data_IF_039291193404
#
_entry.id   IF_039291193404
#
_cell.length_a   1.000
_cell.length_b   1.000
_cell.length_c   1.000
_cell.angle_alpha   90.00
_cell.angle_beta   90.00
_cell.angle_gamma   90.00
#
_symmetry.space_group_name_H-M   'P 1'
#
loop_
_entity.id
_entity.type
_entity.pdbx_description
1 polymer ?
#
# COMPACT_ATOMS: atom_id res chain seq x y z
N UNK A 1 -12.84 3.76 -22.28
CA UNK A 1 -14.18 3.20 -22.46
C UNK A 1 -14.28 3.51 -21.00
N UNK A 2 -15.38 3.47 -20.55
CA UNK A 2 -15.91 3.64 -19.25
C UNK A 2 -15.05 2.32 -18.31
N UNK A 3 -14.66 2.34 -17.23
CA UNK A 3 -14.63 0.79 -16.51
C UNK A 3 -15.93 0.55 -15.20
N UNK A 4 -16.32 0.09 -15.63
CA UNK A 4 -17.57 -0.39 -15.17
C UNK A 4 -17.83 -2.06 -14.05
N UNK A 5 -16.81 -2.74 -14.49
CA UNK A 5 -16.94 -3.75 -13.93
C UNK A 5 -15.31 -4.46 -13.00
N UNK A 6 -14.88 -4.36 -12.01
CA UNK A 6 -13.37 -4.35 -11.52
C UNK A 6 -13.76 -5.64 -10.23
N UNK A 7 -12.61 -6.03 -10.50
CA UNK A 7 -12.14 -7.37 -9.35
C UNK A 7 -11.18 -6.65 -8.65
N UNK A 8 -11.08 -6.99 -7.47
CA UNK A 8 -10.03 -6.48 -6.21
C UNK A 8 -9.85 -7.99 -5.58
N UNK A 9 -8.06 -7.94 -5.61
CA UNK A 9 -8.04 -9.55 -4.98
C UNK A 9 -7.33 -9.12 -3.60
N UNK A 10 -7.75 -9.41 -2.75
CA UNK A 10 -7.76 -10.12 -0.97
C UNK A 10 -8.86 -9.36 -0.02
N UNK A 11 -8.49 -10.01 1.02
CA UNK A 11 -9.16 -9.29 1.97
C UNK A 11 -9.18 -8.84 2.99
N UNK A 12 -7.77 -8.03 3.22
CA UNK A 12 -6.77 -7.52 3.87
C UNK A 12 -7.26 -6.02 4.21
N UNK A 13 -6.91 -5.26 5.09
CA UNK A 13 -6.92 -3.21 5.81
C UNK A 13 -6.68 -2.86 4.28
N UNK A 14 -5.86 -3.11 3.30
CA UNK A 14 -5.46 -2.36 1.80
C UNK A 14 -6.35 -2.48 1.20
N UNK A 15 -7.27 -3.60 0.63
CA UNK A 15 -8.29 -3.74 -0.08
C UNK A 15 -10.07 -3.55 -0.04
N UNK A 16 -9.80 -3.39 1.66
CA UNK A 16 -11.12 -2.89 2.51
C UNK A 16 -10.52 -1.25 2.32
N UNK A 17 -9.45 -0.51 2.27
CA UNK A 17 -9.89 0.56 2.03
C UNK A 17 -10.36 0.89 0.68
N UNK A 18 -9.27 0.33 -0.28
CA UNK A 18 -9.83 0.26 -1.82
C UNK A 18 -11.38 0.13 -1.55
N UNK A 19 -12.01 -1.02 -1.48
CA UNK A 19 -13.35 -0.66 -1.39
C UNK A 19 -14.09 -0.18 -0.63
N UNK A 20 -13.68 1.06 0.29
CA UNK A 20 -14.16 1.95 0.80
C UNK A 20 -14.40 3.05 0.43
N UNK A 21 -13.36 3.10 -1.01
CA UNK A 21 -13.01 4.46 -1.60
C UNK A 21 -13.84 4.57 -2.89
N UNK A 22 -14.38 3.05 -3.45
CA UNK A 22 -15.18 3.03 -4.69
C UNK A 22 -16.40 2.51 -4.37
N UNK A 23 -16.51 2.24 -3.35
CA UNK A 23 -18.16 2.05 -2.56
C UNK A 23 -18.43 3.06 -1.45
N UNK A 24 -18.05 4.03 -1.11
CA UNK A 24 -18.27 4.73 -0.80
C UNK A 24 -19.68 5.21 0.29
N UNK A 25 -19.72 5.87 1.41
CA UNK A 25 -21.20 5.59 2.30
C UNK A 25 -22.42 6.12 1.82
N UNK A 26 -21.42 7.81 1.26
CA UNK A 26 -22.26 8.74 0.86
C UNK A 26 -22.65 8.91 -0.52
N UNK A 27 -22.62 8.05 -0.71
CA UNK A 27 -23.17 7.58 -2.39
C UNK A 27 -22.50 8.06 -3.57
N UNK A 28 -21.31 8.93 -3.21
CA UNK A 28 -20.17 9.54 -4.13
C UNK A 28 -19.38 8.44 -5.15
N UNK A 29 -19.58 6.95 -4.97
CA UNK A 29 -19.27 6.20 -5.81
C UNK A 29 -18.74 5.95 -7.09
N UNK A 30 -17.40 5.41 -7.74
CA UNK A 30 -17.38 4.84 -9.03
C UNK A 30 -18.38 4.19 -9.41
N UNK A 31 -19.31 4.44 -10.55
CA UNK A 31 -20.01 3.39 -11.09
C UNK A 31 -19.75 2.33 -11.67
N UNK A 32 -18.99 1.49 -10.81
CA UNK A 32 -18.52 0.39 -11.44
C UNK A 32 -19.16 -0.92 -10.39
N UNK A 33 -19.49 -2.02 -10.72
CA UNK A 33 -19.64 -3.00 -10.20
C UNK A 33 -18.82 -4.00 -9.56
N UNK A 34 -18.51 -3.91 -8.20
CA UNK A 34 -17.43 -4.57 -7.88
C UNK A 34 -17.12 -6.21 -7.43
N UNK A 35 -16.31 -7.01 -7.60
CA UNK A 35 -15.82 -8.45 -7.55
C UNK A 35 -14.82 -8.03 -6.61
N UNK A 36 -15.13 -8.97 -5.65
CA UNK A 36 -13.76 -9.66 -4.51
C UNK A 36 -13.44 -10.61 -5.05
N UNK A 37 -12.31 -11.47 -4.89
CA UNK A 37 -11.82 -12.67 -5.27
C UNK A 37 -10.77 -12.82 -3.96
N UNK A 38 -10.67 -13.70 -3.65
CA UNK A 38 -10.19 -14.01 -1.90
C UNK A 38 -9.85 -16.12 -1.82
N UNK A 39 -8.62 -16.18 -1.48
CA UNK A 39 -8.22 -17.36 -1.72
C UNK A 39 -9.66 -18.50 -0.66
N UNK A 40 -9.31 -19.72 -1.06
CA UNK A 40 -10.59 -20.92 -0.64
C UNK A 40 -10.61 -20.59 0.76
N UNK A 41 -9.65 -20.66 1.58
CA UNK A 41 -9.57 -20.32 3.05
C UNK A 41 -9.64 -19.24 3.48
N UNK A 42 -9.87 -18.38 2.45
CA UNK A 42 -10.53 -17.17 3.20
C UNK A 42 -11.83 -16.24 3.40
N UNK A 43 -12.43 -15.49 4.15
CA UNK A 43 -13.86 -15.38 4.21
C UNK A 43 -13.68 -13.25 3.68
N UNK A 44 -14.97 -13.63 2.99
CA UNK A 44 -15.31 -12.35 2.68
C UNK A 44 -15.43 -11.06 3.73
N UNK A 45 -14.57 -9.97 3.58
CA UNK A 45 -14.40 -9.01 4.08
C UNK A 45 -14.76 -7.91 3.57
N UNK A 46 -15.61 -7.12 4.35
CA UNK A 46 -16.13 -5.47 3.53
C UNK A 46 -16.27 -4.70 4.53
N UNK A 47 -15.77 -3.23 4.22
CA UNK A 47 -15.89 -1.88 5.21
C UNK A 47 -17.32 -2.52 5.60
N UNK A 48 -17.67 -1.73 7.26
CA UNK A 48 -19.41 -2.25 7.71
C UNK A 48 -20.29 -1.67 6.87
N UNK A 49 -20.24 -0.49 6.71
CA UNK A 49 -21.54 -0.02 5.92
C UNK A 49 -22.45 -0.89 4.47
N UNK A 50 -20.90 -1.88 3.88
CA UNK A 50 -21.01 -2.93 3.05
C UNK A 50 -22.01 -3.84 3.15
N UNK A 51 -23.14 -4.60 2.39
CA UNK A 51 -23.71 -5.85 2.65
C UNK A 51 -22.81 -6.45 1.64
N UNK A 52 -22.93 -7.58 1.72
CA UNK A 52 -22.65 -8.89 0.49
C UNK A 52 -23.39 -8.88 -0.48
N UNK A 53 -24.26 -8.75 -0.31
CA UNK A 53 -25.19 -8.63 -2.27
C UNK A 53 -24.71 -7.30 -2.94
N UNK A 54 -23.87 -6.52 -2.15
CA UNK A 54 -23.34 -5.74 -3.33
C UNK A 54 -22.13 -5.61 -3.72
N UNK A 55 -21.56 -6.82 -3.85
CA UNK A 55 -20.73 -7.34 -4.24
C UNK A 55 -20.29 -8.67 -4.53
N UNK A 56 -19.80 -9.03 -5.80
CA UNK A 56 -19.43 -10.29 -6.57
C UNK A 56 -18.35 -11.15 -5.60
N UNK A 57 -18.64 -12.28 -4.82
CA UNK A 57 -17.41 -12.70 -4.55
C UNK A 57 -17.33 -14.28 -5.17
N UNK A 58 -15.95 -14.10 -5.59
CA UNK A 58 -15.17 -15.05 -5.91
C UNK A 58 -13.80 -15.78 -5.28
N UNK A 59 -13.81 -17.24 -5.70
CA UNK A 59 -12.55 -17.83 -4.65
C UNK A 59 -11.94 -18.28 -6.31
N UNK A 60 -11.16 -18.49 -6.04
CA UNK A 60 -9.61 -18.97 -6.67
C UNK A 60 -8.41 -19.40 -5.84
N UNK A 61 -7.90 -20.50 -6.25
CA UNK A 61 -6.47 -21.13 -5.63
C UNK A 61 -5.52 -20.81 -6.50
N UNK A 62 -5.39 -19.70 -7.15
CA UNK A 62 -4.82 -18.93 -8.06
C UNK A 62 -3.74 -19.55 -8.95
N UNK A 63 -4.63 -20.77 -9.12
CA UNK A 63 -4.26 -21.34 -10.36
C UNK A 63 -4.66 -20.60 -11.79
N UNK A 64 -4.14 -20.65 -13.04
CA UNK A 64 -4.32 -20.04 -14.61
C UNK A 64 -6.04 -20.16 -14.62
N UNK A 65 -6.48 -21.45 -14.96
CA UNK A 65 -7.69 -21.54 -15.22
C UNK A 65 -8.58 -21.00 -14.12
N UNK A 66 -8.69 -20.75 -12.76
CA UNK A 66 -9.36 -20.09 -11.51
C UNK A 66 -10.05 -18.97 -11.92
N UNK A 67 -8.12 -18.11 -12.07
CA UNK A 67 -7.85 -16.80 -12.58
C UNK A 67 -8.49 -16.37 -13.52
N UNK A 68 -8.12 -16.95 -14.34
CA UNK A 68 -8.90 -16.47 -16.09
C UNK A 68 -10.85 -16.82 -15.76
N UNK A 69 -11.24 -17.57 -14.82
CA UNK A 69 -12.65 -17.63 -14.52
C UNK A 69 -13.04 -16.71 -14.34
N UNK A 70 -12.40 -15.96 -13.00
CA UNK A 70 -12.82 -15.15 -12.05
C UNK A 70 -12.60 -13.28 -12.41
N UNK A 71 -11.40 -13.66 -13.62
CA UNK A 71 -11.38 -12.06 -14.20
C UNK A 71 -12.24 -12.03 -15.70
N UNK A 72 -13.00 -13.28 -16.28
CA UNK A 72 -14.28 -13.18 -17.47
C UNK A 72 -14.68 -12.56 -17.30
N UNK A 73 -15.10 -11.01 -18.47
CA UNK A 73 -15.79 -10.03 -18.31
C UNK A 73 -15.49 -8.92 -17.63
N UNK A 74 -13.92 -8.73 -16.81
CA UNK A 74 -13.93 -7.47 -15.69
C UNK A 74 -13.35 -6.45 -16.74
N UNK A 75 -13.45 -4.93 -16.62
CA UNK A 75 -12.59 -4.31 -17.08
C UNK A 75 -11.50 -3.88 -16.54
N UNK A 76 -11.08 -3.92 -15.73
CA UNK A 76 -9.84 -3.86 -14.50
C UNK A 76 -9.70 -5.13 -13.14
N UNK A 77 -8.95 -5.27 -12.95
CA UNK A 77 -8.34 -6.08 -12.04
C UNK A 77 -7.30 -5.28 -11.21
N UNK A 78 -7.43 -5.25 -10.04
CA UNK A 78 -6.53 -4.62 -8.93
C UNK A 78 -5.88 -5.57 -7.83
N UNK A 79 -4.64 -5.55 -8.10
CA UNK A 79 -4.11 -6.85 -7.51
C UNK A 79 -3.97 -6.14 -5.64
N UNK A 80 -3.96 -6.81 -4.57
CA UNK A 80 -3.25 -6.28 -3.28
C UNK A 80 -2.65 -7.35 -2.52
N UNK A 81 -2.38 -8.51 -3.61
CA UNK A 81 -2.12 -9.97 -3.26
C UNK A 81 -0.15 -9.85 -3.28
N UNK A 82 0.44 -10.86 -3.20
CA UNK A 82 1.81 -10.76 -3.73
C UNK A 82 2.36 -9.58 -4.03
N UNK A 83 2.02 -8.42 -3.59
CA UNK A 83 3.42 -7.79 -3.27
C UNK A 83 4.89 -7.87 -3.31
N UNK A 84 5.07 -8.45 -3.17
CA UNK A 84 6.87 -9.24 -3.31
C UNK A 84 7.12 -10.50 -4.20
N UNK A 85 6.26 -10.74 -4.27
CA UNK A 85 5.97 -12.42 -5.36
C UNK A 85 6.18 -12.25 -6.77
N UNK A 86 7.03 -12.17 -7.35
CA UNK A 86 7.34 -11.46 -9.04
C UNK A 86 5.93 -12.80 -9.39
N UNK A 87 6.37 -13.83 -9.33
CA UNK A 87 5.74 -15.11 -10.27
C UNK A 87 4.45 -15.23 -9.84
N UNK A 88 3.92 -15.26 -8.88
CA UNK A 88 2.59 -14.75 -8.53
C UNK A 88 1.74 -13.91 -8.84
N UNK A 89 2.50 -12.52 -9.23
CA UNK A 89 1.92 -11.77 -9.92
C UNK A 89 1.66 -11.76 -11.26
N UNK A 90 2.98 -12.45 -11.68
CA UNK A 90 2.97 -12.30 -13.66
C UNK A 90 2.28 -13.66 -13.65
N UNK A 91 1.75 -15.09 -12.80
CA UNK A 91 0.89 -15.53 -12.86
C UNK A 91 -0.89 -14.57 -13.03
N UNK A 92 -1.07 -13.77 -12.02
CA UNK A 92 -2.23 -13.03 -12.18
C UNK A 92 -2.12 -12.35 -13.37
N UNK A 93 -1.64 -11.21 -13.94
CA UNK A 93 -1.25 -10.43 -15.13
C UNK A 93 -1.56 -11.54 -16.60
N UNK A 94 -0.71 -12.40 -16.16
CA UNK A 94 -1.20 -13.54 -17.55
C UNK A 94 -2.62 -13.91 -17.73
N UNK A 95 -2.94 -14.53 -16.24
CA UNK A 95 -4.25 -14.98 -16.21
C UNK A 95 -5.62 -13.39 -17.01
N UNK A 96 -5.19 -12.39 -16.27
CA UNK A 96 -6.25 -11.48 -16.44
C UNK A 96 -5.94 -11.26 -18.06
N UNK A 97 -4.94 -10.58 -18.68
CA UNK A 97 -4.92 -10.96 -20.14
C UNK A 97 -4.99 -12.19 -21.01
N UNK A 98 -5.18 -13.24 -20.48
CA UNK A 98 -5.64 -14.44 -21.02
C UNK A 98 -7.64 -14.49 -20.89
N UNK A 99 -8.03 -13.80 -19.91
CA UNK A 99 -9.47 -13.21 -19.51
C UNK A 99 -10.08 -12.52 -20.87
N UNK A 100 -9.10 -11.54 -21.53
CA UNK A 100 -9.42 -10.43 -22.31
C UNK A 100 -9.50 -9.12 -21.26
N UNK A 101 -9.21 -9.31 -19.67
CA UNK A 101 -9.30 -7.79 -19.14
C UNK A 101 -8.75 -7.07 -19.79
N UNK A 102 -8.38 -5.38 -19.92
CA UNK A 102 -7.79 -4.62 -20.53
C UNK A 102 -7.29 -4.00 -19.96
N UNK A 103 -7.54 -3.82 -18.07
CA UNK A 103 -6.63 -2.65 -17.39
C UNK A 103 -6.16 -3.89 -16.35
N UNK A 104 -5.16 -3.41 -16.20
CA UNK A 104 -4.63 -3.97 -14.83
C UNK A 104 -3.75 -3.02 -13.50
N UNK A 105 -3.88 -3.26 -12.21
CA UNK A 105 -3.31 -2.40 -11.32
C UNK A 105 -2.34 -3.55 -10.67
N UNK A 106 -0.95 -3.46 -10.50
CA UNK A 106 -0.44 -4.16 -9.41
C UNK A 106 0.07 -4.12 -7.78
N UNK A 107 0.30 -4.66 -7.61
CA UNK A 107 0.48 -4.14 -6.03
C UNK A 107 1.92 -3.45 -5.66
N UNK A 108 1.78 -2.49 -6.03
CA UNK A 108 2.67 -1.38 -5.88
C UNK A 108 2.17 -0.21 -4.29
N UNK A 109 1.43 0.27 -4.03
CA UNK A 109 0.75 1.09 -2.77
C UNK A 109 2.11 1.68 -1.67
N UNK A 110 3.12 2.09 -2.30
CA UNK A 110 4.11 2.03 -1.19
C UNK A 110 4.92 2.77 -1.67
N UNK A 111 6.29 2.22 -0.64
CA UNK A 111 7.66 3.00 -1.59
C UNK A 111 7.68 2.87 -3.00
N UNK A 112 8.45 3.65 -3.75
CA UNK A 112 8.96 3.74 -4.87
C UNK A 112 9.90 2.16 -5.53
N UNK A 113 9.27 1.60 -6.48
CA UNK A 113 9.98 0.60 -6.59
C UNK A 113 10.87 0.34 -8.06
N UNK A 114 10.65 1.55 -8.24
CA UNK A 114 11.94 2.18 -9.61
C UNK A 114 12.48 2.56 -9.07
N UNK A 115 12.57 3.07 -8.16
CA UNK A 115 14.14 3.71 -7.28
C UNK A 115 15.21 2.39 -7.33
N UNK A 116 16.23 1.97 -8.36
CA UNK A 116 16.90 1.11 -8.19
C UNK A 116 18.02 1.03 -6.60
N UNK A 117 17.95 2.22 -5.65
CA UNK A 117 18.55 1.84 -4.13
C UNK A 117 17.65 1.25 -3.19
N UNK A 118 16.32 1.68 -3.22
CA UNK A 118 15.16 0.89 -2.40
C UNK A 118 14.95 -0.71 -3.30
N UNK A 119 15.11 -0.64 -4.42
CA UNK A 119 15.02 -1.88 -5.03
C UNK A 119 16.16 -3.52 -4.74
N UNK A 120 17.59 -2.62 -3.98
CA UNK A 120 18.38 -3.22 -4.02
C UNK A 120 18.38 -3.44 -2.10
N UNK A 121 17.65 -2.56 -1.54
CA UNK A 121 18.09 -2.02 -0.33
C UNK A 121 16.68 -3.81 0.42
N UNK A 122 15.54 -3.83 -0.21
CA UNK A 122 14.34 -5.23 -0.16
C UNK A 122 14.39 -5.43 -1.28
N UNK A 123 14.41 -6.69 -1.26
CA UNK A 123 14.11 -8.28 -1.66
C UNK A 123 12.48 -7.80 -2.57
N UNK A 124 11.64 -8.00 -1.54
CA UNK A 124 10.22 -7.42 -2.56
C UNK A 124 10.02 -6.53 -3.58
N UNK A 125 10.69 -5.41 -2.62
CA UNK A 125 10.71 -4.56 -3.89
C UNK A 125 11.62 -4.33 -5.17
N UNK A 126 12.35 -4.90 -4.83
CA UNK A 126 12.99 -5.91 -6.28
C UNK A 126 11.94 -6.42 -7.24
N UNK A 127 11.46 -7.64 -5.92
CA UNK A 127 10.23 -8.43 -6.89
C UNK A 127 8.89 -7.39 -7.67
N UNK A 128 8.37 -6.55 -6.85
CA UNK A 128 7.51 -5.56 -7.28
C UNK A 128 8.30 -4.65 -8.84
N UNK A 129 9.45 -4.24 -8.48
CA UNK A 129 10.04 -3.50 -10.05
C UNK A 129 10.02 -4.40 -11.06
N UNK A 130 10.38 -5.72 -10.77
CA UNK A 130 10.22 -6.74 -12.16
C UNK A 130 8.67 -6.46 -12.48
N UNK A 131 7.86 -6.84 -11.69
CA UNK A 131 6.38 -6.36 -12.07
C UNK A 131 5.90 -5.52 -13.18
N UNK A 132 6.42 -4.36 -12.29
CA UNK A 132 6.83 -3.16 -13.92
C UNK A 132 6.95 -3.02 -14.89
N UNK A 133 8.32 -3.61 -14.52
CA UNK A 133 9.01 -3.68 -16.46
C UNK A 133 8.71 -4.92 -17.00
N UNK A 134 7.68 -6.12 -16.67
CA UNK A 134 7.48 -7.05 -17.44
C UNK A 134 5.41 -6.50 -18.21
N UNK A 135 5.25 -5.52 -16.88
CA UNK A 135 3.71 -4.81 -17.77
C UNK A 135 4.42 -3.94 -18.71
N UNK A 136 5.00 -3.25 -18.40
CA UNK A 136 5.25 -2.46 -20.04
C UNK A 136 5.85 -3.30 -21.02
N UNK A 137 6.29 -4.23 -20.81
CA UNK A 137 6.71 -5.03 -22.38
C UNK A 137 5.13 -5.69 -22.41
N UNK A 138 4.46 -6.27 -21.66
CA UNK A 138 3.17 -6.95 -22.12
C UNK A 138 2.02 -5.91 -22.76
N UNK A 139 2.46 -4.71 -21.87
CA UNK A 139 1.15 -3.00 -22.92
C UNK A 139 1.48 -2.79 -23.95
N UNK A 140 2.91 -3.41 -24.66
CA UNK A 140 3.67 -3.04 -25.56
C UNK A 140 2.87 -3.95 -26.38
N UNK A 141 3.52 -5.43 -26.51
CA UNK A 141 2.93 -6.58 -27.10
C UNK A 141 1.71 -6.75 -27.12
N UNK A 142 0.60 -6.53 -26.15
CA UNK A 142 -0.46 -6.74 -26.06
C UNK A 142 -1.49 -5.41 -26.36
N UNK A 143 -2.01 -5.51 -27.77
CA UNK A 143 -2.80 -4.12 -28.01
C UNK A 143 -3.86 -4.08 -27.01
N UNK A 144 -4.06 -3.38 -26.83
CA UNK A 144 -5.19 -2.02 -25.87
C UNK A 144 -5.30 -2.71 -24.31
N UNK A 145 -4.30 -3.63 -23.76
CA UNK A 145 -3.81 -3.96 -22.62
C UNK A 145 -2.68 -2.42 -21.87
N UNK A 146 -3.60 -2.15 -20.90
CA UNK A 146 -3.01 -0.35 -19.83
C UNK A 146 -3.00 -1.13 -18.75
N UNK A 147 -1.83 -0.56 -17.77
CA UNK A 147 -1.85 -0.50 -16.68
C UNK A 147 -1.61 0.51 -15.64
N UNK A 148 -1.62 0.60 -14.55
CA UNK A 148 -1.10 1.99 -13.67
C UNK A 148 -0.69 1.21 -12.48
N UNK A 149 0.52 1.49 -12.04
CA UNK A 149 1.87 1.43 -10.85
C UNK A 149 1.32 2.67 -10.04
N UNK A 150 1.01 2.28 -8.87
CA UNK A 150 0.69 3.60 -7.41
C UNK A 150 2.04 3.67 -6.47
N UNK A 151 2.62 4.08 -6.48
CA UNK A 151 3.43 4.91 -5.11
C UNK A 151 2.82 5.52 -4.10
N UNK A 152 2.43 5.24 -2.73
CA UNK A 152 2.07 6.06 -1.75
C UNK A 152 2.95 6.43 -0.70
N UNK A 153 3.85 6.19 -0.90
CA UNK A 153 4.63 5.94 0.29
C UNK A 153 4.35 5.04 1.54
N UNK A 154 5.33 5.67 2.78
CA UNK A 154 4.76 4.96 3.72
C UNK A 154 3.55 4.82 4.55
N UNK A 155 3.07 3.80 4.66
CA UNK A 155 0.97 3.76 5.17
C UNK A 155 1.99 3.71 6.81
N UNK A 156 1.45 5.61 7.20
CA UNK A 156 2.12 6.17 8.11
C UNK A 156 1.17 5.62 9.60
N UNK A 157 -0.02 5.43 9.75
CA UNK A 157 -0.92 4.92 10.46
C UNK A 157 -0.82 3.39 11.12
N UNK A 158 -0.77 2.55 9.50
CA UNK A 158 -0.15 1.82 9.90
C UNK A 158 0.68 0.94 10.70
N UNK A 159 2.20 2.09 10.26
CA UNK A 159 3.05 1.83 10.90
C UNK A 159 3.55 2.40 12.57
N UNK A 160 2.43 3.12 13.04
CA UNK A 160 2.15 4.16 14.01
C UNK A 160 1.28 2.69 15.16
N UNK A 161 0.40 2.34 13.84
CA UNK A 161 -0.48 1.32 15.27
C UNK A 161 0.44 0.07 15.56
N UNK A 162 0.69 -0.31 14.34
CA UNK A 162 2.06 -1.70 14.83
C UNK A 162 3.23 -1.57 15.35
N UNK A 163 3.37 -0.42 15.25
CA UNK A 163 5.02 -0.29 16.15
C UNK A 163 6.43 -0.09 15.45
N UNK A 164 5.88 -0.35 13.91
CA UNK A 164 7.03 -0.54 12.69
C UNK A 164 7.57 0.59 12.18
N UNK A 165 7.01 1.66 12.66
CA UNK A 165 7.71 2.96 12.43
C UNK A 165 8.76 3.27 13.50
N UNK A 166 8.98 2.47 14.76
CA UNK A 166 9.76 2.71 15.96
C UNK A 166 9.22 3.57 17.02
N UNK A 167 7.26 3.94 16.76
CA UNK A 167 6.87 4.41 17.66
C UNK A 167 5.97 3.79 18.42
N UNK A 168 6.97 3.47 20.26
CA UNK A 168 5.91 3.03 20.48
C UNK A 168 4.66 3.85 21.08
N UNK A 169 3.22 3.92 20.75
CA UNK A 169 2.34 4.68 21.42
C UNK A 169 1.86 5.13 22.48
N UNK A 170 2.15 3.39 23.23
CA UNK A 170 1.47 2.83 24.77
C UNK A 170 2.11 3.02 25.34
N UNK A 171 3.45 3.09 25.52
CA UNK A 171 4.74 3.73 26.32
C UNK A 171 5.38 4.90 25.85
N UNK A 172 5.14 5.28 25.01
CA UNK A 172 5.24 6.69 24.48
C UNK A 172 7.05 6.44 24.38
N UNK A 173 7.46 5.81 23.77
CA UNK A 173 9.12 5.62 23.33
C UNK A 173 9.36 5.45 21.75
N UNK A 174 10.13 6.31 21.22
CA UNK A 174 10.73 6.07 19.87
C UNK A 174 12.27 6.07 19.81
N UNK A 175 12.30 4.90 18.57
CA UNK A 175 13.24 5.06 18.37
C UNK A 175 13.79 5.27 16.84
N UNK A 176 14.43 6.13 16.68
CA UNK A 176 14.34 7.04 15.42
C UNK A 176 16.08 6.29 14.83
N UNK A 177 15.94 5.68 13.24
CA UNK A 177 17.62 5.86 12.81
C UNK A 177 17.68 7.03 12.02
N UNK A 178 18.04 7.78 12.81
CA UNK A 178 18.33 9.24 11.82
C UNK A 178 18.50 10.07 13.26
N UNK A 179 18.36 11.06 12.45
CA UNK A 179 18.47 12.61 13.05
C UNK A 179 17.06 13.02 13.53
N UNK A 180 15.77 12.33 12.57
CA UNK A 180 14.44 12.42 12.77
C UNK A 180 14.23 13.84 11.98
N UNK A 181 15.33 14.28 11.15
CA UNK A 181 14.37 15.53 10.31
C UNK A 181 14.37 14.77 8.50
N UNK A 182 14.98 13.47 8.73
CA UNK A 182 15.05 12.93 6.81
C UNK A 182 13.56 13.18 6.66
N UNK A 183 13.07 13.09 5.18
CA UNK A 183 12.33 13.67 5.34
C UNK A 183 11.92 12.78 4.14
N UNK A 184 10.86 11.57 3.88
CA UNK A 184 10.07 10.62 3.48
C UNK A 184 8.81 10.62 3.09
N UNK A 185 8.00 10.04 2.18
CA UNK A 185 6.97 10.44 1.71
C UNK A 185 5.94 9.37 2.57
N UNK A 186 4.86 9.67 2.94
CA UNK A 186 3.92 8.80 3.90
C UNK A 186 2.48 9.48 3.39
N UNK A 187 1.42 8.05 4.03
CA UNK A 187 0.18 8.22 3.69
C UNK A 187 -0.55 7.46 4.68
N UNK A 188 -1.69 8.05 4.90
CA UNK A 188 -2.79 6.83 5.53
C UNK A 188 -3.44 5.92 4.86
N UNK A 189 -3.65 4.94 5.51
CA UNK A 189 -3.83 3.79 4.45
C UNK A 189 -5.48 4.23 3.83
N UNK A 190 -6.10 5.27 4.36
CA UNK A 190 -7.43 5.66 3.53
C UNK A 190 -7.33 6.36 2.02
N UNK A 191 -5.44 6.82 2.44
CA UNK A 191 -5.23 7.59 0.86
C UNK A 191 -4.98 6.92 0.02
N UNK A 192 -4.62 5.63 0.14
CA UNK A 192 -4.16 4.59 -0.67
C UNK A 192 -5.91 4.21 -1.87
N UNK A 193 -6.80 4.11 -1.01
CA UNK A 193 -8.31 3.97 -1.56
C UNK A 193 -8.76 5.38 -2.55
N UNK A 194 -8.08 6.49 -1.98
CA UNK A 194 -8.66 7.53 -2.01
C UNK A 194 -7.75 7.24 -3.23
N UNK A 195 -6.48 7.44 -3.39
CA UNK A 195 -6.14 7.49 -4.91
C UNK A 195 -6.26 5.91 -6.28
N UNK A 196 -6.82 5.02 -5.35
CA UNK A 196 -7.24 3.80 -6.48
C UNK A 196 -8.32 4.63 -7.31
N UNK A 197 -9.33 5.06 -6.28
CA UNK A 197 -10.53 5.54 -6.97
C UNK A 197 -10.44 6.31 -7.72
N UNK A 198 -9.83 7.59 -7.49
CA UNK A 198 -9.14 8.81 -8.72
C UNK A 198 -8.65 8.16 -10.10
N UNK A 199 -7.33 7.30 -9.93
CA UNK A 199 -6.93 6.72 -11.13
C UNK A 199 -8.36 5.73 -11.64
N UNK A 200 -9.36 4.94 -11.36
CA UNK A 200 -10.45 4.37 -11.99
C UNK A 200 -10.67 5.84 -12.78
N UNK A 201 -11.26 6.86 -11.91
CA UNK A 201 -12.06 7.85 -12.69
C UNK A 201 -11.38 8.48 -14.12
N UNK A 202 -9.77 8.69 -13.74
CA UNK A 202 -8.80 9.02 -14.55
C UNK A 202 -7.93 8.22 -15.22
N UNK A 203 -8.66 7.05 -15.13
CA UNK A 203 -7.75 6.29 -16.11
C UNK A 203 -6.97 6.71 -17.20
N UNK A 204 -7.80 7.39 -18.22
CA UNK A 204 -7.42 7.59 -19.77
C UNK A 204 -6.14 9.05 -19.79
N UNK A 205 -5.87 9.51 -18.63
CA UNK A 205 -5.36 10.61 -18.14
C UNK A 205 -3.92 9.91 -17.54
N UNK A 206 -3.77 8.68 -16.91
CA UNK A 206 -2.59 7.72 -16.29
C UNK A 206 -1.92 6.68 -16.95
N UNK A 207 -3.31 6.21 -17.72
CA UNK A 207 -2.69 4.94 -18.16
C UNK A 207 -1.48 4.80 -18.69
N UNK A 208 -0.94 3.18 -18.21
CA UNK A 208 0.57 3.32 -19.13
C UNK A 208 1.71 3.74 -17.94
N UNK A 209 1.44 4.54 -16.93
CA UNK A 209 2.27 4.92 -15.99
C UNK A 209 2.38 4.81 -14.37
N UNK A 210 3.34 4.97 -13.92
CA UNK A 210 3.82 4.70 -12.51
C UNK A 210 3.37 6.27 -11.92
N UNK A 211 2.22 5.91 -10.69
CA UNK A 211 2.20 7.32 -10.31
C UNK A 211 2.62 7.74 -8.98
N UNK A 212 3.06 8.72 -8.70
CA UNK A 212 3.47 9.27 -7.16
C UNK A 212 2.33 10.12 -6.91
N UNK A 213 1.39 9.53 -5.76
CA UNK A 213 0.57 10.00 -4.97
C UNK A 213 0.68 10.23 -3.41
N UNK A 214 1.53 9.86 -2.10
CA UNK A 214 1.79 10.30 -1.11
C UNK A 214 0.90 11.51 -0.49
N UNK A 215 0.06 11.39 0.61
CA UNK A 215 -0.62 12.09 1.34
C UNK A 215 0.09 12.92 1.88
N UNK A 216 1.63 13.26 2.29
CA UNK A 216 2.14 13.95 3.02
C UNK A 216 3.37 13.62 2.92
N UNK A 217 4.54 14.63 2.84
CA UNK A 217 6.07 14.43 2.91
C UNK A 217 6.04 14.58 4.51
N UNK A 218 6.98 13.96 5.19
CA UNK A 218 7.17 13.91 6.37
C UNK A 218 8.31 13.64 7.24
N UNK A 219 8.99 14.09 8.59
CA UNK A 219 9.66 13.40 9.48
C UNK A 219 9.29 12.70 10.25
N UNK A 220 10.18 12.14 11.27
CA UNK A 220 10.05 11.78 12.66
C UNK A 220 9.76 12.59 13.35
N UNK A 221 10.51 13.85 13.30
CA UNK A 221 10.28 15.21 14.25
C UNK A 221 8.81 15.48 14.38
N UNK A 222 8.14 15.44 13.14
CA UNK A 222 6.99 16.00 12.69
C UNK A 222 5.90 15.28 13.72
N UNK A 223 6.04 13.72 13.30
CA UNK A 223 5.42 12.55 13.85
C UNK A 223 5.33 12.76 15.50
N UNK A 224 6.27 12.57 15.78
CA UNK A 224 6.83 12.74 17.47
C UNK A 224 5.72 14.02 18.04
N UNK A 225 6.16 15.42 17.26
CA UNK A 225 5.49 16.57 18.03
C UNK A 225 3.68 15.53 17.59
N UNK A 226 3.33 15.46 16.49
CA UNK A 226 1.87 15.25 16.57
C UNK A 226 1.32 14.18 17.69
N UNK A 227 2.39 12.96 17.32
CA UNK A 227 1.83 12.18 18.60
C UNK A 227 2.22 12.37 20.09
N UNK A 228 3.14 13.06 20.91
CA UNK A 228 2.88 14.07 22.11
C UNK A 228 1.94 14.91 22.33
N UNK A 229 1.11 15.66 20.97
CA UNK A 229 -0.09 16.21 21.25
C UNK A 229 -0.99 15.35 21.68
N UNK A 230 -1.30 14.32 20.69
CA UNK A 230 -2.43 13.30 20.72
C UNK A 230 -2.41 12.55 21.59
N UNK A 231 -1.28 11.96 22.43
CA UNK A 231 -1.31 11.70 23.81
C UNK A 231 -1.40 12.01 25.08
N UNK A 232 -0.77 13.85 24.86
CA UNK A 232 -0.74 14.44 26.07
C UNK A 232 0.96 13.83 27.08
N UNK A 233 1.65 13.39 26.02
CA UNK A 233 2.73 12.26 27.23
C UNK A 233 3.86 13.18 26.52
N UNK A 234 4.87 13.47 26.68
CA UNK A 234 6.47 13.25 25.90
C UNK A 234 6.73 12.22 26.01
N UNK A 235 7.32 11.65 24.55
CA UNK A 235 7.72 10.27 24.39
C UNK A 235 9.63 10.37 24.48
N UNK A 236 10.00 9.51 24.84
CA UNK A 236 11.49 8.82 25.17
C UNK A 236 11.74 8.09 24.23
N UNK A 237 13.00 9.29 23.71
CA UNK A 237 13.17 9.23 22.39
C UNK A 237 14.85 8.36 22.16
N UNK A 238 15.08 7.71 21.51
CA UNK A 238 16.31 6.82 21.11
C UNK A 238 16.90 7.22 20.01
N UNK A 239 18.23 7.74 19.40
CA UNK A 239 18.66 7.46 17.92
C UNK A 239 19.64 6.67 17.62
N UNK A 240 19.66 6.03 16.64
CA UNK A 240 20.44 5.19 16.37
C UNK A 240 21.30 5.35 14.47
N UNK A 241 21.85 4.90 14.25
CA UNK A 241 22.45 5.13 13.12
C UNK A 241 21.22 4.21 12.40
N UNK A 242 21.22 4.76 10.68
CA UNK A 242 20.34 3.75 9.44
C UNK A 242 21.21 2.45 9.33
N UNK A 243 22.58 2.37 9.66
CA UNK A 243 23.50 1.09 9.89
C UNK A 243 22.76 -0.08 10.45
N UNK A 244 22.30 0.40 11.91
CA UNK A 244 22.10 -0.80 12.70
C UNK A 244 20.65 -1.16 12.05
N UNK A 245 20.04 -0.53 12.19
CA UNK A 245 19.16 -0.83 11.68
C UNK A 245 18.63 -1.81 10.64
N UNK A 246 19.62 -1.33 9.08
CA UNK A 246 19.86 -2.61 8.18
C UNK A 246 20.45 -3.53 8.87
N UNK A 247 21.61 -3.63 9.54
CA UNK A 247 22.61 -4.74 9.78
C UNK A 247 21.46 -6.26 10.87
N UNK A 248 20.67 -5.37 11.50
CA UNK A 248 19.68 -6.06 12.61
C UNK A 248 18.53 -6.53 11.50
N UNK A 249 18.03 -5.68 10.58
CA UNK A 249 17.05 -6.36 9.70
C UNK A 249 17.67 -7.93 8.74
N UNK A 250 19.15 -7.51 8.30
CA UNK A 250 19.69 -8.29 7.73
C UNK A 250 20.18 -10.21 8.42
N UNK A 251 20.00 -9.40 9.92
CA UNK A 251 20.94 -10.35 11.13
C UNK A 251 19.54 -11.29 11.24
N UNK A 252 18.12 -10.66 11.64
CA UNK A 252 16.81 -11.12 11.71
C UNK A 252 16.23 -11.90 10.51
N UNK A 253 16.36 -11.59 9.40
CA UNK A 253 16.29 -12.36 8.22
C UNK A 253 17.28 -13.91 8.28
N UNK A 254 18.75 -13.94 8.47
CA UNK A 254 19.16 -14.70 8.35
C UNK A 254 19.19 -15.53 9.72
N UNK A 255 18.62 -14.82 11.04
CA UNK A 255 18.09 -15.70 11.76
C UNK A 255 16.41 -16.79 11.57
N UNK A 256 15.89 -16.68 10.42
CA UNK A 256 14.77 -16.96 10.55
C UNK A 256 13.48 -16.18 10.95
N UNK A 257 13.53 -14.93 11.11
CA UNK A 257 12.46 -14.17 11.23
C UNK A 257 12.61 -12.93 10.39
N UNK A 258 12.15 -13.56 9.41
CA UNK A 258 12.11 -12.75 8.01
C UNK A 258 11.14 -11.35 8.05
N UNK A 259 9.99 -11.09 8.37
CA UNK A 259 8.78 -10.51 8.70
C UNK A 259 9.32 -9.24 9.65
N UNK A 260 9.94 -9.84 11.01
CA UNK A 260 10.94 -8.31 11.79
C UNK A 260 12.02 -7.85 11.19
N UNK A 261 13.05 -8.80 10.68
CA UNK A 261 13.88 -7.89 9.46
C UNK A 261 13.43 -7.05 8.88
N UNK A 262 12.20 -7.48 7.88
CA UNK A 262 12.17 -6.98 6.51
C UNK A 262 11.56 -5.60 7.07
N UNK A 263 10.79 -5.71 8.18
CA UNK A 263 9.93 -4.34 9.34
C UNK A 263 11.20 -3.51 9.10
N UNK A 264 12.55 -3.30 9.33
CA UNK A 264 13.60 -3.29 10.24
C UNK A 264 14.31 -2.43 8.62
N UNK A 265 13.99 -2.97 7.49
CA UNK A 265 14.69 -2.86 6.64
C UNK A 265 13.42 -1.57 6.08
N UNK A 266 12.69 -1.77 5.68
CA UNK A 266 11.43 -0.97 5.48
C UNK A 266 11.82 0.57 6.39
N UNK A 267 11.71 0.24 7.32
CA UNK A 267 11.85 1.61 8.79
C UNK A 267 13.05 2.01 7.47
N UNK A 268 14.28 1.06 7.86
CA UNK A 268 15.74 2.53 7.41
C UNK A 268 15.46 2.64 6.21
N UNK A 269 14.59 2.93 5.08
CA UNK A 269 14.02 3.59 3.77
C UNK A 269 13.97 5.19 4.11
N UNK A 270 12.68 5.28 5.55
CA UNK A 270 12.96 6.51 5.49
C UNK A 270 13.28 7.64 6.29
N UNK A 271 14.70 7.12 7.01
CA UNK A 271 16.03 7.71 7.55
C UNK A 271 17.08 7.90 6.90
N UNK A 272 17.55 6.95 5.73
CA UNK A 272 18.47 6.84 4.67
C UNK A 272 17.94 7.96 3.89
N UNK A 273 18.50 9.19 3.84
CA UNK A 273 18.85 10.19 2.74
C UNK A 273 19.13 10.18 1.14
N UNK A 274 19.99 8.98 1.46
CA UNK A 274 21.26 8.87 0.26
C UNK A 274 20.23 7.87 -0.56
N UNK A 275 19.12 7.39 0.25
CA UNK A 275 18.39 6.98 -1.09
C UNK A 275 17.51 7.78 -2.17
N UNK A 276 17.27 9.01 -1.40
CA UNK A 276 16.85 9.96 -2.31
C UNK A 276 15.15 9.32 -2.41
N UNK A 277 14.34 9.07 -1.29
CA UNK A 277 13.40 8.24 -1.01
C UNK A 277 12.30 8.97 -1.50
N UNK A 278 12.36 10.50 -0.87
CA UNK A 278 11.36 11.44 -1.46
C UNK A 278 11.07 12.15 -2.60
N UNK A 279 12.49 12.07 -2.66
CA UNK A 279 12.13 13.41 -4.90
C UNK A 279 11.85 12.95 -5.37
N UNK A 280 10.84 11.63 -5.80
CA UNK A 280 10.32 11.46 -7.01
C UNK A 280 8.78 11.64 -6.61
N UNK A 281 8.14 11.78 -5.15
CA UNK A 281 7.35 12.41 -4.56
C UNK A 281 6.99 13.57 -4.78
N UNK A 282 8.24 14.73 -4.11
CA UNK A 282 8.20 15.63 -4.56
C UNK A 282 8.08 16.24 -6.10
N UNK A 283 8.98 15.89 -7.01
CA UNK A 283 9.35 15.94 -8.10
C UNK A 283 8.26 15.75 -9.18
N UNK A 284 7.35 14.45 -9.02
CA UNK A 284 6.22 13.97 -9.73
C UNK A 284 5.70 13.66 -9.07
N UNK A 285 4.93 14.35 -8.39
CA UNK A 285 3.46 14.10 -7.71
C UNK A 285 2.44 14.29 -8.71
N UNK A 286 1.15 13.50 -8.76
CA UNK A 286 0.22 13.28 -9.14
C UNK A 286 -0.98 13.93 -8.52
N UNK A 287 -0.57 14.73 -7.27
CA UNK A 287 -1.76 15.00 -6.49
C UNK A 287 -2.60 15.86 -6.85
N UNK A 288 -2.14 16.93 -7.17
CA UNK A 288 -2.98 17.99 -8.56
C UNK A 288 -3.71 17.53 -9.72
N UNK A 289 -3.33 16.10 -11.00
CA UNK A 289 -3.39 15.33 -11.33
C UNK A 289 -5.02 15.15 -11.21
N UNK A 290 -4.34 13.93 -10.06
CA UNK A 290 -5.81 13.44 -9.67
C UNK A 290 -6.77 13.67 -8.49
N UNK A 291 -6.62 15.38 -8.24
CA UNK A 291 -7.07 16.24 -7.28
C UNK A 291 -7.27 15.35 -6.17
N UNK A 292 -6.58 15.20 -5.41
CA UNK A 292 -5.88 14.64 -4.26
C UNK A 292 -5.45 15.63 -3.30
N UNK A 293 -6.56 15.74 -2.00
CA UNK A 293 -6.25 17.09 -1.10
C UNK A 293 -5.04 16.54 -0.66
N UNK A 294 -3.90 17.35 -0.05
CA UNK A 294 -2.90 16.78 0.83
C UNK A 294 -3.44 16.61 2.29
N UNK A 295 -2.92 15.57 2.65
CA UNK A 295 -3.11 15.08 4.23
C UNK A 295 -2.33 15.43 5.40
N UNK A 296 -2.74 15.92 6.39
CA UNK A 296 -2.08 16.61 7.84
C UNK A 296 -1.06 15.19 8.68
N UNK A 297 -0.17 15.23 9.21
CA UNK A 297 0.39 14.33 9.87
C UNK A 297 -0.27 14.15 11.30
N UNK A 298 -0.61 15.55 11.43
CA UNK A 298 -1.74 15.51 13.12
C UNK A 298 -2.76 14.83 12.95
N UNK A 299 -3.67 14.41 11.82
CA UNK A 299 -4.86 13.94 11.49
C UNK A 299 -4.62 12.38 11.59
N UNK A 300 -3.00 12.34 10.31
CA UNK A 300 -3.04 10.79 10.50
C UNK A 300 -2.90 10.32 11.97
N UNK A 301 -1.82 10.93 12.46
CA UNK A 301 -1.32 10.42 13.73
C UNK A 301 -2.68 10.45 15.16
N UNK A 302 -3.03 10.90 15.21
CA UNK A 302 -4.64 11.03 15.96
C UNK A 302 -5.59 9.93 15.39
N UNK A 303 -5.68 9.58 14.52
CA UNK A 303 -6.71 8.74 13.86
C UNK A 303 -5.88 7.46 14.03
N UNK A 304 -5.02 7.29 14.15
CA UNK A 304 -3.71 5.87 14.25
C UNK A 304 -4.11 5.77 15.95
N UNK A 305 -3.64 7.03 16.56
CA UNK A 305 -4.09 6.63 18.29
C UNK A 305 -5.49 6.41 18.42
N UNK A 306 -6.22 7.05 18.03
CA UNK A 306 -7.72 6.45 18.18
C UNK A 306 -8.08 5.06 17.96
N UNK A 307 -7.40 4.99 16.53
CA UNK A 307 -8.11 3.22 16.60
C UNK A 307 -7.08 2.10 17.38
N UNK A 308 -5.68 2.21 17.82
CA UNK A 308 -4.41 1.89 18.44
C UNK A 308 -6.24 1.82 19.97
N UNK A 309 -6.38 2.47 19.98
CA UNK A 309 -7.22 2.66 21.83
C UNK A 309 -8.42 1.70 21.38
N UNK A 310 -8.81 1.86 20.81
CA UNK A 310 -10.14 0.98 20.67
C UNK A 310 -9.87 -0.48 19.83
N UNK A 311 -9.10 -0.73 19.43
CA UNK A 311 -8.81 -2.31 18.75
C UNK A 311 -7.63 -2.70 18.89
N UNK A 312 -6.27 -2.64 19.76
CA UNK A 312 -5.35 -2.45 20.08
C UNK A 312 -4.30 -3.12 18.66
N UNK A 313 -3.65 -3.56 19.26
CA UNK A 313 -2.39 -3.82 18.13
C UNK A 313 -2.75 -5.21 17.07
N UNK A 314 -2.95 -5.00 16.24
CA UNK A 314 -2.46 -6.37 15.05
C UNK A 314 -2.22 -7.36 15.49
N UNK A 315 -2.60 -8.54 15.93
CA UNK A 315 -1.70 -9.89 16.39
C UNK A 315 -1.49 -9.81 18.00
N UNK A 316 -1.79 -9.08 18.54
CA UNK A 316 -1.20 -9.04 20.82
C UNK A 316 -2.38 -9.77 20.91
N UNK A 317 -2.44 -11.22 20.93
CA UNK A 317 -3.72 -12.37 21.32
C UNK A 317 -3.85 -11.64 22.87
N UNK A 318 -4.21 -11.23 23.37
CA UNK A 318 -4.44 -10.46 24.73
C UNK A 318 -5.87 -9.85 24.49
N UNK A 319 -6.64 -10.01 23.88
CA UNK A 319 -8.03 -9.92 24.08
C UNK A 319 -9.12 -10.70 24.39
N UNK A 320 -9.38 -11.20 25.64
CA UNK A 320 -10.43 -11.79 25.84
C UNK A 320 -9.98 -11.59 27.48
#
# INVERSE_FOLDING_TARGET
MAIEKVTIIGNWELSLSIINALLPSDGSHVNAQLSILTNPSQWLRLPPHLSADEVKHHKSDFSPASLKSAFAGQDLVISTNGGGDFEQQIGIINAAIAAGVRRFMPHEFGHDTLNKKIEKRILKSAGRAKVIDHLRKVSTDTPHFEWVGVATGYTLDTGLISGNLGFDMEWHSATVHGIGTETFAASSLQRVGQVVARVVEKWEEVKNQYIYAAGVLTSANEILRSAEKATHREFTVGNYDVEDCIREGEARIQRGFPDSGMFLLERSILYDEQLGAAEPFELYSSNELLQLVPESVETIVVNAYHDLKHHGKPGCGCSS
#
